data_IF_488502052479
#
_entry.id   IF_488502052479
#
_cell.length_a   1.000
_cell.length_b   1.000
_cell.length_c   1.000
_cell.angle_alpha   90.00
_cell.angle_beta   90.00
_cell.angle_gamma   90.00
#
_symmetry.space_group_name_H-M   'P 1'
#
loop_
_entity.id
_entity.type
_entity.pdbx_description
1 polymer ?
#
# COMPACT_ATOMS: atom_id res chain seq x y z
N UNK A 1 -10.97 -13.45 11.42
CA UNK A 1 -10.25 -12.25 10.74
C UNK A 1 -9.15 -11.88 12.07
N UNK A 2 -8.40 -11.40 11.82
CA UNK A 2 -6.83 -11.06 12.32
C UNK A 2 -6.70 -9.37 12.25
N UNK A 3 -6.72 -8.93 13.53
CA UNK A 3 -7.11 -7.18 13.35
C UNK A 3 -5.14 -6.99 13.44
N UNK A 4 -4.94 -6.32 12.82
CA UNK A 4 -4.08 -5.83 12.34
C UNK A 4 -3.43 -4.31 12.31
N UNK A 5 -2.85 -3.16 12.67
CA UNK A 5 -2.56 -2.48 12.40
C UNK A 5 -3.13 -1.41 11.23
N UNK A 6 -3.53 -0.37 11.05
CA UNK A 6 -4.27 0.08 9.72
C UNK A 6 -3.07 0.33 8.63
N UNK A 7 -2.08 0.81 9.06
CA UNK A 7 -1.42 1.27 8.21
C UNK A 7 -0.55 -0.05 7.48
N UNK A 8 -0.38 -1.41 8.23
CA UNK A 8 0.20 -2.71 7.81
C UNK A 8 -1.03 -3.14 7.20
N UNK A 9 -2.37 -3.13 7.27
CA UNK A 9 -3.13 -4.01 6.13
C UNK A 9 -3.43 -2.92 5.20
N UNK A 10 -3.05 -1.54 5.12
CA UNK A 10 -3.03 -0.94 3.93
C UNK A 10 -1.99 -1.28 3.50
N UNK A 11 -0.44 -1.44 3.70
CA UNK A 11 0.81 -2.48 2.91
C UNK A 11 0.58 -3.29 2.43
N UNK A 12 0.35 -4.32 3.39
CA UNK A 12 -0.81 -5.94 2.50
C UNK A 12 -1.74 -5.79 1.08
N UNK A 13 -2.65 -4.78 1.74
CA UNK A 13 -3.68 -4.47 0.56
C UNK A 13 -2.94 -3.92 -0.73
N UNK A 14 -1.89 -3.33 -0.49
CA UNK A 14 -1.08 -2.32 -1.70
C UNK A 14 -0.43 -3.87 -2.14
N UNK A 15 0.63 -4.36 -1.74
CA UNK A 15 0.76 -5.47 -2.02
C UNK A 15 0.58 -6.95 -2.70
N UNK A 16 -1.02 -7.05 -2.04
CA UNK A 16 -1.80 -8.16 -2.65
C UNK A 16 -2.43 -7.34 -4.12
N UNK A 17 -2.82 -6.66 -4.18
CA UNK A 17 -3.40 -5.89 -5.53
C UNK A 17 -2.05 -6.21 -6.50
N UNK A 18 -0.72 -5.53 -6.45
CA UNK A 18 -0.06 -5.60 -7.45
C UNK A 18 0.28 -7.33 -7.80
N UNK A 19 0.55 -8.06 -6.86
CA UNK A 19 0.59 -9.64 -6.89
C UNK A 19 -0.60 -9.80 -8.11
N UNK A 20 -2.15 -9.68 -7.75
CA UNK A 20 -3.49 -9.71 -8.75
C UNK A 20 -3.15 -9.84 -10.24
N UNK A 21 -2.26 -8.06 -10.14
CA UNK A 21 -2.37 -7.34 -11.62
C UNK A 21 -0.40 -7.47 -12.25
N UNK A 22 0.06 -8.89 -11.43
CA UNK A 22 1.38 -8.87 -12.07
C UNK A 22 2.09 -7.46 -12.36
N UNK A 23 2.06 -6.67 -11.23
CA UNK A 23 2.34 -5.44 -11.15
C UNK A 23 4.11 -5.58 -10.29
N UNK A 24 5.38 -5.01 -10.80
CA UNK A 24 6.22 -5.07 -10.42
C UNK A 24 6.35 -3.55 -9.73
N UNK A 25 7.92 -3.59 -8.63
CA UNK A 25 8.24 -2.49 -7.90
C UNK A 25 8.27 -1.29 -8.61
N UNK A 26 8.95 -1.60 -9.68
CA UNK A 26 9.63 -0.93 -10.85
C UNK A 26 8.24 0.16 -12.06
N UNK A 27 7.42 -0.99 -11.76
CA UNK A 27 6.09 -0.75 -12.72
C UNK A 27 5.11 0.27 -11.90
N UNK A 28 5.04 -0.16 -10.44
CA UNK A 28 4.18 0.60 -9.45
C UNK A 28 5.49 1.97 -9.00
N UNK A 29 6.69 2.11 -9.77
CA UNK A 29 7.54 2.72 -9.24
C UNK A 29 7.00 4.27 -10.30
N UNK A 30 7.08 3.87 -11.19
CA UNK A 30 6.36 4.78 -12.78
C UNK A 30 4.87 5.04 -12.92
N UNK A 31 4.03 4.19 -12.32
CA UNK A 31 2.88 4.85 -12.20
C UNK A 31 2.30 6.00 -10.95
N UNK A 32 3.46 5.84 -10.15
CA UNK A 32 3.68 6.70 -8.59
C UNK A 32 4.30 8.01 -8.98
N UNK A 33 5.21 7.81 -10.10
CA UNK A 33 6.28 8.76 -10.52
C UNK A 33 7.54 8.91 -9.46
N UNK A 34 7.56 8.07 -8.60
CA UNK A 34 8.53 7.83 -7.51
C UNK A 34 10.17 6.59 -8.12
N UNK A 35 10.92 6.83 -7.16
CA UNK A 35 12.05 5.45 -7.46
C UNK A 35 11.40 4.56 -7.14
N UNK A 36 12.44 3.28 -7.04
CA UNK A 36 12.29 1.93 -6.75
C UNK A 36 12.09 1.91 -5.46
N UNK A 37 13.19 2.22 -4.90
CA UNK A 37 13.19 2.31 -3.31
C UNK A 37 12.97 3.09 -2.52
N UNK A 38 11.63 4.04 -3.22
CA UNK A 38 10.78 4.49 -1.91
C UNK A 38 9.58 3.63 -2.40
N UNK A 39 9.16 3.25 -3.29
CA UNK A 39 7.53 1.33 -3.31
C UNK A 39 8.78 0.79 -2.46
N UNK A 40 9.99 0.21 -2.70
CA UNK A 40 10.26 -0.53 -1.52
C UNK A 40 10.30 -0.62 -0.15
N UNK A 41 10.68 0.59 0.04
CA UNK A 41 9.85 1.14 1.59
C UNK A 41 8.83 1.29 2.18
N UNK A 42 7.70 2.01 0.98
CA UNK A 42 6.18 1.73 1.24
C UNK A 42 5.66 0.62 1.30
N UNK A 43 6.32 -0.94 0.58
CA UNK A 43 5.68 -1.84 0.90
C UNK A 43 6.40 -2.72 1.81
N UNK A 44 7.09 -1.99 2.66
CA UNK A 44 7.92 -2.49 3.70
C UNK A 44 7.27 -2.65 5.33
N UNK A 45 6.57 -3.52 5.83
CA UNK A 45 5.73 -3.31 7.33
C UNK A 45 6.71 -2.73 8.31
N UNK A 46 7.40 -2.68 8.30
CA UNK A 46 8.83 -2.26 9.69
C UNK A 46 8.94 -0.72 9.15
N UNK A 47 8.92 -0.30 7.99
CA UNK A 47 8.80 1.25 7.82
C UNK A 47 7.91 1.86 7.87
N UNK A 48 8.10 3.14 8.69
CA UNK A 48 7.33 4.45 8.79
C UNK A 48 6.50 4.53 7.43
N UNK A 49 5.17 5.01 7.39
CA UNK A 49 4.78 5.34 6.18
C UNK A 49 3.64 6.01 6.57
N UNK A 50 3.00 7.24 5.86
CA UNK A 50 2.11 7.88 5.89
C UNK A 50 1.09 7.11 5.84
N UNK A 51 -0.25 7.39 5.98
CA UNK A 51 -1.52 6.66 5.50
C UNK A 51 -2.10 6.96 4.22
N UNK A 52 -1.67 8.49 3.95
CA UNK A 52 -2.00 8.99 2.42
C UNK A 52 -1.14 8.60 1.93
N UNK A 53 -0.19 8.33 2.05
CA UNK A 53 0.67 7.74 0.81
C UNK A 53 0.72 6.56 0.33
N UNK A 54 0.24 5.74 1.39
CA UNK A 54 -0.41 4.45 0.83
C UNK A 54 -1.97 4.31 0.28
N UNK A 55 -2.63 5.16 0.65
CA UNK A 55 -4.17 5.87 -0.29
C UNK A 55 -3.40 5.99 -1.69
N UNK A 56 -2.94 6.68 -1.92
CA UNK A 56 -2.24 7.27 -3.21
C UNK A 56 -2.28 6.13 -3.82
N UNK A 57 -1.29 5.15 -3.53
CA UNK A 57 -0.35 3.79 -4.32
C UNK A 57 -1.94 3.15 -4.64
N UNK A 58 -2.54 2.82 -3.40
CA UNK A 58 -3.85 2.06 -3.79
C UNK A 58 -4.60 2.67 -4.66
N UNK A 59 -4.70 3.51 -5.02
CA UNK A 59 -5.98 4.15 -6.20
C UNK A 59 -4.78 4.16 -7.25
N UNK A 60 -4.06 4.56 -7.69
CA UNK A 60 -2.83 4.00 -8.53
C UNK A 60 -2.90 2.80 -8.91
N UNK A 61 -3.37 1.53 -8.20
CA UNK A 61 -3.84 0.14 -8.43
C UNK A 61 -5.22 -0.18 -8.67
N UNK A 62 -6.21 0.64 -8.78
CA UNK A 62 -7.76 0.72 -9.01
C UNK A 62 -8.02 0.28 -7.01
N UNK A 63 -7.85 0.21 -6.41
CA UNK A 63 -8.04 0.13 -4.87
C UNK A 63 -8.43 1.04 -4.15
N UNK A 64 -9.38 1.17 -3.07
CA UNK A 64 -9.65 2.15 -2.49
C UNK A 64 -9.75 1.76 -0.82
N UNK A 65 -8.96 2.50 0.27
CA UNK A 65 -8.97 2.37 1.44
C UNK A 65 -10.08 2.34 2.17
N UNK A 66 -10.96 1.94 2.91
CA UNK A 66 -11.83 2.42 3.67
C UNK A 66 -11.51 1.92 5.16
N UNK A 67 -11.62 2.97 5.82
CA UNK A 67 -11.96 2.57 7.08
C UNK A 67 -13.23 2.30 8.05
N UNK A 68 -13.22 1.33 9.05
CA UNK A 68 -13.69 1.29 9.91
C UNK A 68 -13.37 1.63 11.14
N UNK A 69 -14.21 2.80 11.68
CA UNK A 69 -13.96 3.31 13.13
C UNK A 69 -14.19 1.87 13.89
N UNK A 70 -13.22 1.04 14.73
CA UNK A 70 -13.54 0.12 15.74
C UNK A 70 -13.11 0.71 16.81
N UNK A 71 -14.66 1.47 17.25
CA UNK A 71 -15.19 2.02 18.35
C UNK A 71 -15.09 0.69 19.29
N UNK A 72 -13.75 0.77 20.45
CA UNK A 72 -13.75 0.01 21.69
C UNK A 72 -13.27 0.57 22.69
#
# INVERSE_FOLDING_TARGET
MVAVPLVVGAKLALYTAMREQGLTKVGLARRLGLSEGAVRKLLNPNHRSHIGQIERALAKVGRRLVGEDAAV
#
